data_IF_290050679548
#
_entry.id   IF_290050679548
#
_cell.length_a   1.000
_cell.length_b   1.000
_cell.length_c   1.000
_cell.angle_alpha   90.00
_cell.angle_beta   90.00
_cell.angle_gamma   90.00
#
_symmetry.space_group_name_H-M   'P 1'
#
loop_
_entity.id
_entity.type
_entity.pdbx_description
1 polymer ?
#
# COMPACT_ATOMS: atom_id res chain seq x y z
N UNK A 1 20.98 3.97 8.55
CA UNK A 1 19.75 4.38 9.30
C UNK A 1 20.55 3.60 10.41
N UNK A 2 20.84 4.55 11.67
CA UNK A 2 20.95 3.38 12.86
C UNK A 2 19.74 2.76 13.31
N UNK A 3 20.53 1.59 14.10
CA UNK A 3 19.76 0.57 14.67
C UNK A 3 20.40 -0.64 14.12
N UNK A 4 20.01 -1.58 15.12
CA UNK A 4 20.30 -3.17 14.66
C UNK A 4 18.42 -3.92 14.66
N UNK A 5 17.73 -3.45 14.71
CA UNK A 5 16.23 -3.94 15.26
C UNK A 5 15.65 -3.85 13.83
N UNK A 6 15.74 -3.48 12.47
CA UNK A 6 15.00 -3.59 11.34
C UNK A 6 14.79 -4.73 10.93
N UNK A 7 13.36 -5.11 10.74
CA UNK A 7 13.16 -6.83 10.54
C UNK A 7 12.27 -6.40 8.63
N UNK A 8 11.73 -5.43 8.35
CA UNK A 8 11.65 -5.32 7.26
C UNK A 8 11.84 -3.70 6.66
N UNK A 9 12.35 -3.60 5.27
CA UNK A 9 12.06 -2.09 4.70
C UNK A 9 11.76 -2.12 2.74
N UNK A 10 10.96 -1.28 2.63
CA UNK A 10 10.23 -0.83 1.36
C UNK A 10 10.61 0.69 0.84
N UNK A 11 10.77 1.03 -0.27
CA UNK A 11 11.00 1.89 -0.81
C UNK A 11 10.34 2.49 -1.78
N UNK A 12 9.58 3.28 -1.63
CA UNK A 12 8.67 4.35 -2.91
C UNK A 12 9.98 5.18 -3.77
N UNK A 13 9.22 6.38 -4.36
CA UNK A 13 9.39 7.09 -5.38
C UNK A 13 10.40 8.32 -4.17
N UNK A 14 9.94 8.87 -3.09
CA UNK A 14 10.60 9.49 -2.57
C UNK A 14 10.03 9.47 -0.94
N UNK A 15 9.93 7.96 -0.52
CA UNK A 15 9.97 7.76 0.74
C UNK A 15 10.34 6.55 1.35
N UNK A 16 10.53 6.57 2.45
CA UNK A 16 11.30 4.70 2.53
C UNK A 16 10.00 4.16 3.99
N UNK A 17 9.64 3.37 4.01
CA UNK A 17 9.00 2.75 5.38
C UNK A 17 9.84 1.44 5.59
N UNK A 18 9.69 1.48 7.13
CA UNK A 18 10.40 0.09 7.51
C UNK A 18 9.51 -0.08 8.55
N UNK A 19 9.72 -1.40 9.16
CA UNK A 19 9.31 -2.17 10.15
C UNK A 19 10.23 -2.38 11.10
N UNK A 20 10.41 -2.41 12.73
CA UNK A 20 11.32 -2.92 13.58
C UNK A 20 10.72 -4.29 14.09
N UNK A 21 11.90 -5.00 14.28
CA UNK A 21 11.35 -6.16 15.59
C UNK A 21 10.50 -5.99 16.40
N UNK A 22 10.49 -4.86 16.77
CA UNK A 22 9.27 -4.27 18.06
C UNK A 22 8.49 -4.32 17.13
N UNK A 23 7.74 -4.65 15.63
CA UNK A 23 6.66 -4.28 15.34
C UNK A 23 6.42 -2.81 15.09
N UNK A 24 7.00 -2.05 15.26
CA UNK A 24 6.40 -0.59 15.33
C UNK A 24 6.66 -0.03 13.63
N UNK A 25 6.00 0.72 12.81
CA UNK A 25 5.92 1.43 11.64
C UNK A 25 6.68 2.39 11.69
N UNK A 26 8.01 3.00 10.53
CA UNK A 26 8.70 4.12 10.67
C UNK A 26 9.01 4.41 9.14
N UNK A 27 8.76 5.81 9.18
CA UNK A 27 8.54 6.43 7.70
C UNK A 27 9.78 7.67 7.68
N UNK A 28 10.18 7.81 6.43
CA UNK A 28 11.01 9.07 6.65
C UNK A 28 11.56 9.25 4.70
N UNK A 29 11.59 10.79 4.36
CA UNK A 29 11.79 11.51 3.11
C UNK A 29 11.09 12.10 2.91
N UNK A 30 10.26 12.67 1.19
CA UNK A 30 8.90 13.54 0.99
C UNK A 30 8.06 13.13 1.92
N UNK A 31 6.97 14.39 2.81
CA UNK A 31 6.04 14.35 3.35
C UNK A 31 4.62 14.85 2.54
N UNK A 32 5.02 15.21 1.37
CA UNK A 32 3.72 16.28 0.91
C UNK A 32 2.88 15.04 0.06
N UNK A 33 1.69 15.00 -0.03
CA UNK A 33 0.06 14.11 -0.04
C UNK A 33 -0.03 12.89 1.39
N UNK A 34 0.79 14.00 2.63
CA UNK A 34 0.54 12.53 3.72
C UNK A 34 1.50 11.28 3.47
N UNK A 35 1.73 11.21 2.22
CA UNK A 35 2.42 10.01 2.24
C UNK A 35 3.41 9.11 3.61
N UNK A 36 3.85 9.81 4.32
CA UNK A 36 4.69 9.35 5.58
C UNK A 36 3.56 8.75 6.61
N UNK A 37 2.49 9.26 6.86
CA UNK A 37 1.52 8.70 7.41
C UNK A 37 1.74 9.06 8.75
N UNK A 38 2.02 10.55 9.13
CA UNK A 38 2.20 10.90 10.74
C UNK A 38 1.85 12.25 10.86
N UNK A 39 0.41 12.16 10.41
CA UNK A 39 -1.01 13.50 10.42
C UNK A 39 -0.06 14.77 10.63
N UNK A 40 0.82 14.44 8.83
CA UNK A 40 1.55 15.69 8.40
C UNK A 40 2.30 15.55 7.26
N UNK A 41 2.23 16.69 6.42
CA UNK A 41 2.15 16.79 5.05
C UNK A 41 4.13 17.81 5.43
N UNK A 42 4.89 17.12 6.32
CA UNK A 42 6.07 18.03 6.46
C UNK A 42 7.36 16.60 5.96
N UNK A 43 8.16 16.79 5.63
CA UNK A 43 9.60 15.67 4.82
C UNK A 43 10.28 15.52 6.29
N UNK A 44 10.50 14.41 6.32
CA UNK A 44 11.59 13.76 7.56
C UNK A 44 13.04 13.40 6.77
N UNK A 45 13.90 14.00 7.37
CA UNK A 45 15.44 13.54 7.15
C UNK A 45 16.18 12.44 7.96
N UNK A 46 14.99 11.87 8.56
CA UNK A 46 15.37 10.24 9.60
C UNK A 46 14.11 9.44 10.09
N UNK A 47 14.17 8.53 10.39
CA UNK A 47 12.97 8.24 10.27
C UNK A 47 12.33 8.22 11.06
N UNK A 48 11.47 8.38 11.41
CA UNK A 48 10.05 9.08 12.48
C UNK A 48 9.12 7.71 12.36
N UNK A 49 8.33 7.44 14.13
CA UNK A 49 7.32 6.59 13.56
C UNK A 49 5.79 6.52 13.21
N UNK A 50 5.51 6.08 12.91
CA UNK A 50 4.17 5.73 12.06
C UNK A 50 3.06 5.70 13.20
N UNK A 51 2.14 6.71 14.06
CA UNK A 51 1.47 6.23 15.12
C UNK A 51 1.75 5.11 16.40
N UNK A 52 1.22 4.78 17.09
CA UNK A 52 1.94 4.54 18.24
C UNK A 52 1.70 2.38 18.16
N UNK A 53 1.33 2.04 17.33
CA UNK A 53 1.03 0.49 17.01
C UNK A 53 2.25 0.31 17.18
N UNK A 54 2.27 -1.44 17.46
CA UNK A 54 3.77 -2.37 17.62
C UNK A 54 2.88 -3.53 16.94
N UNK A 55 2.65 -3.49 15.91
CA UNK A 55 1.84 -5.00 15.36
C UNK A 55 1.69 -4.78 13.83
N UNK A 56 2.73 -4.53 13.33
CA UNK A 56 2.84 -4.06 11.86
C UNK A 56 3.86 -5.12 11.47
N UNK A 57 2.92 -5.56 10.46
CA UNK A 57 4.05 -7.18 9.62
C UNK A 57 4.29 -6.51 8.42
N UNK A 58 3.67 -5.67 7.26
CA UNK A 58 4.65 -5.99 6.32
C UNK A 58 4.07 -4.41 6.04
N UNK A 59 4.62 -3.57 4.55
CA UNK A 59 4.39 -2.34 4.25
C UNK A 59 4.58 -2.15 2.74
N UNK A 60 4.03 -1.32 2.13
CA UNK A 60 4.52 -0.92 0.81
C UNK A 60 4.54 0.53 0.55
N UNK A 61 5.54 1.02 -0.27
CA UNK A 61 5.50 2.74 -0.70
C UNK A 61 5.81 2.54 -2.00
N UNK A 62 4.53 3.60 -2.75
CA UNK A 62 4.92 3.90 -4.07
C UNK A 62 5.17 5.54 -4.44
N UNK A 63 4.60 5.86 -5.98
CA UNK A 63 4.74 7.23 -5.85
C UNK A 63 4.10 8.29 -4.30
N UNK A 64 2.70 7.98 -4.65
CA UNK A 64 1.74 8.92 -3.85
C UNK A 64 1.20 9.03 -2.48
N UNK A 65 1.40 6.72 -1.84
CA UNK A 65 0.95 6.79 -1.39
C UNK A 65 1.55 5.63 -0.38
N UNK A 66 1.46 4.76 0.42
CA UNK A 66 1.44 3.93 1.69
C UNK A 66 0.58 2.96 2.16
N UNK A 67 1.17 2.16 2.17
CA UNK A 67 -0.20 0.74 2.81
C UNK A 67 0.84 -0.21 3.48
N UNK A 68 0.36 -0.53 4.87
CA UNK A 68 0.75 -1.88 5.48
C UNK A 68 -0.44 -2.72 6.30
N UNK A 69 -0.07 -3.79 6.47
CA UNK A 69 -0.32 -4.85 7.22
C UNK A 69 -0.50 -4.76 8.39
N UNK A 70 -0.94 -5.07 9.73
CA UNK A 70 -1.00 -5.33 10.89
C UNK A 70 -0.87 -6.98 10.88
N UNK A 71 -0.53 -7.35 11.88
CA UNK A 71 -0.09 -9.24 12.50
C UNK A 71 -2.03 -9.83 12.17
N UNK A 72 -3.09 -8.94 12.75
CA UNK A 72 -4.12 -9.16 12.50
C UNK A 72 -4.66 -9.45 11.24
N UNK A 73 -4.10 -9.14 10.15
CA UNK A 73 -4.70 -8.98 8.67
C UNK A 73 -5.50 -8.03 8.74
N UNK A 74 -5.47 -6.81 9.14
CA UNK A 74 -6.23 -5.48 9.10
C UNK A 74 -4.89 -4.46 8.09
N UNK A 75 -5.50 -4.06 6.83
CA UNK A 75 -5.17 -3.50 5.63
C UNK A 75 -4.90 -1.83 5.92
N UNK A 76 -4.12 -0.96 6.43
CA UNK A 76 -4.40 0.30 6.31
C UNK A 76 -3.43 1.32 5.18
N UNK A 77 -4.07 2.08 4.76
CA UNK A 77 -3.34 2.82 3.61
C UNK A 77 -3.58 4.59 4.10
N UNK A 78 -2.84 5.37 3.35
CA UNK A 78 -2.75 6.39 3.26
C UNK A 78 -1.67 7.71 2.23
N UNK A 79 -1.94 8.41 1.95
CA UNK A 79 -1.64 9.36 0.93
C UNK A 79 -2.43 9.85 0.03
N UNK A 80 -2.11 10.12 -0.94
CA UNK A 80 -3.40 10.74 -1.94
C UNK A 80 -4.40 10.21 -2.66
N UNK A 81 -5.47 10.04 -2.65
CA UNK A 81 -6.05 9.53 -3.27
C UNK A 81 -6.52 10.04 -4.54
N UNK A 82 -5.70 10.01 -5.86
CA UNK A 82 -6.41 10.37 -6.88
C UNK A 82 -6.61 8.82 -8.05
N UNK A 83 -7.64 8.95 -8.72
CA UNK A 83 -8.38 7.71 -9.06
C UNK A 83 -8.45 6.81 -7.89
N UNK A 84 -9.01 7.33 -6.99
CA UNK A 84 -9.29 5.85 -5.90
C UNK A 84 -8.36 5.07 -5.24
N UNK A 85 -6.85 5.57 -5.46
CA UNK A 85 -5.79 4.93 -5.04
C UNK A 85 -6.40 4.47 -3.26
N UNK A 86 -6.84 5.16 -2.76
CA UNK A 86 -6.83 4.51 -1.28
C UNK A 86 -7.59 3.58 -1.30
N UNK A 87 -8.55 3.21 -2.06
CA UNK A 87 -9.70 2.00 -2.04
C UNK A 87 -10.38 1.84 -0.92
N UNK A 88 -10.96 3.28 -0.07
CA UNK A 88 -11.78 3.82 0.74
C UNK A 88 -13.39 4.60 0.34
N UNK A 89 -13.57 3.85 -0.99
CA UNK A 89 -14.73 4.49 -1.69
C UNK A 89 -15.05 6.51 -1.61
N UNK A 90 -13.73 7.26 -1.61
CA UNK A 90 -13.99 8.44 -1.22
C UNK A 90 -13.84 9.22 -2.58
N UNK A 91 -14.00 10.60 -2.44
CA UNK A 91 -13.69 11.60 -3.89
C UNK A 91 -11.95 11.26 -3.85
N UNK A 92 -11.55 11.56 -5.34
CA UNK A 92 -10.47 11.31 -5.80
C UNK A 92 -9.56 12.70 -5.08
N UNK A 93 -9.99 13.49 -4.66
CA UNK A 93 -8.91 14.46 -4.17
C UNK A 93 -8.48 14.92 -2.92
N UNK A 94 -8.91 13.58 -1.92
CA UNK A 94 -8.55 13.76 -0.72
C UNK A 94 -7.36 13.14 -0.23
N UNK A 95 -6.83 13.45 0.31
CA UNK A 95 -5.32 13.44 0.84
C UNK A 95 -5.54 12.70 2.40
N UNK A 96 -5.00 11.83 2.48
CA UNK A 96 -4.81 10.93 3.84
C UNK A 96 -3.23 11.29 4.35
N UNK A 97 -3.02 11.92 6.10
CA UNK A 97 -1.96 11.71 6.68
C UNK A 97 -1.92 10.72 7.24
N UNK A 98 -2.48 10.28 7.81
CA UNK A 98 -2.36 9.08 8.79
C UNK A 98 -2.89 7.42 8.34
N UNK A 99 -2.35 6.39 8.89
CA UNK A 99 -3.38 5.41 8.34
C UNK A 99 -4.90 4.77 8.63
N UNK A 100 -5.34 4.78 7.64
CA UNK A 100 -6.84 4.68 7.55
C UNK A 100 -6.96 3.10 6.87
N UNK A 101 -7.93 2.36 7.63
CA UNK A 101 -8.28 1.23 7.60
C UNK A 101 -9.00 0.46 6.28
N UNK A 102 -8.52 0.06 5.23
CA UNK A 102 -9.85 -0.92 4.32
C UNK A 102 -9.96 -2.05 5.00
N UNK A 103 -12.08 -2.05 4.64
CA UNK A 103 -13.03 -3.06 5.71
C UNK A 103 -11.84 -4.49 5.30
N UNK A 104 -11.89 -5.14 6.32
CA UNK A 104 -11.60 -6.73 6.21
C UNK A 104 -10.42 -7.03 6.85
N UNK A 105 -10.28 -8.09 7.54
CA UNK A 105 -8.98 -8.52 8.11
C UNK A 105 -8.41 -10.53 7.75
N UNK A 106 -8.62 -10.24 6.68
CA UNK A 106 -7.84 -11.35 6.02
C UNK A 106 -6.69 -11.00 4.83
N UNK A 107 -6.50 -9.55 5.03
CA UNK A 107 -5.21 -9.17 4.29
C UNK A 107 -3.91 -9.69 4.40
N UNK A 108 -3.12 -10.11 3.38
CA UNK A 108 -1.79 -10.84 3.58
C UNK A 108 -0.78 -10.45 2.97
N UNK A 109 -0.82 -9.62 1.70
CA UNK A 109 0.34 -8.89 1.26
C UNK A 109 -0.14 -7.88 1.02
N UNK A 110 0.17 -6.62 0.67
CA UNK A 110 0.27 -5.35 -0.29
C UNK A 110 1.47 -5.03 -1.17
N UNK A 111 0.91 -4.80 -2.36
CA UNK A 111 1.89 -3.58 -2.98
C UNK A 111 1.14 -2.42 -4.06
N UNK A 112 2.19 -1.03 -3.68
CA UNK A 112 1.83 -0.22 -4.31
C UNK A 112 2.43 0.28 -5.17
N UNK A 113 1.80 0.22 -6.64
CA UNK A 113 2.52 0.77 -7.74
C UNK A 113 3.26 2.48 -7.71
N UNK A 114 3.85 2.56 -9.26
CA UNK A 114 4.03 3.77 -9.19
C UNK A 114 3.05 4.71 -9.63
N UNK A 115 1.49 3.77 -10.39
CA UNK A 115 0.62 5.15 -11.20
C UNK A 115 -0.33 5.12 -10.19
N UNK A 116 -0.87 5.14 -8.85
CA UNK A 116 -1.98 5.10 -8.56
C UNK A 116 -2.69 3.69 -8.40
N UNK A 117 -2.21 2.85 -9.16
CA UNK A 117 -3.09 1.40 -8.83
C UNK A 117 -2.48 0.45 -7.49
N UNK A 118 -3.23 -0.45 -6.84
CA UNK A 118 -3.08 -1.22 -5.90
C UNK A 118 -3.21 -2.60 -5.73
N UNK A 119 -2.66 -3.38 -5.11
CA UNK A 119 -2.88 -4.91 -5.03
C UNK A 119 -2.43 -5.10 -4.06
N UNK A 120 -3.33 -6.42 -3.68
CA UNK A 120 -3.62 -7.11 -1.91
C UNK A 120 -4.01 -8.42 -2.32
N UNK A 121 -3.25 -9.38 -1.51
CA UNK A 121 -3.48 -10.69 -1.77
C UNK A 121 -4.24 -10.76 -0.07
N UNK A 122 -5.16 -11.90 -0.49
CA UNK A 122 -5.63 -12.65 1.36
C UNK A 122 -5.38 -13.84 1.58
N UNK A 123 -5.29 -13.87 2.73
CA UNK A 123 -4.96 -15.37 3.17
C UNK A 123 -5.73 -16.42 2.48
N UNK A 124 -6.51 -16.01 2.12
CA UNK A 124 -7.56 -17.37 0.97
C UNK A 124 -7.60 -17.60 -0.36
N UNK A 125 -5.87 -16.74 -0.89
CA UNK A 125 -5.12 -17.04 -1.73
C UNK A 125 -5.84 -16.07 -2.99
N UNK A 126 -6.87 -15.13 -2.31
CA UNK A 126 -7.77 -14.15 -3.69
C UNK A 126 -7.02 -12.72 -3.67
N UNK A 127 -6.50 -12.27 -4.92
CA UNK A 127 -6.00 -11.17 -5.36
C UNK A 127 -7.16 -10.55 -5.78
N UNK A 128 -7.01 -8.86 -4.94
CA UNK A 128 -7.41 -7.62 -5.17
C UNK A 128 -6.72 -6.78 -6.26
N UNK A 129 -7.24 -5.86 -6.51
CA UNK A 129 -7.11 -4.54 -7.05
C UNK A 129 -7.77 -3.28 -7.48
N UNK A 130 -7.12 -2.21 -7.14
CA UNK A 130 -8.44 -0.79 -6.60
C UNK A 130 -7.16 -0.04 -7.41
N UNK A 131 -7.98 1.32 -7.99
CA UNK A 131 -6.94 2.77 -8.52
C UNK A 131 -7.17 3.27 -9.66
N UNK A 132 -6.05 3.38 -10.60
CA UNK A 132 -6.11 3.70 -11.58
C UNK A 132 -6.28 2.46 -12.81
N UNK A 133 -6.63 2.35 -13.94
CA UNK A 133 -6.54 1.54 -14.93
C UNK A 133 -6.05 2.02 -15.71
N UNK A 134 -4.95 2.52 -15.69
CA UNK A 134 -4.36 3.15 -16.86
C UNK A 134 -3.19 1.95 -17.55
N UNK A 135 -3.57 1.71 -18.66
CA UNK A 135 -3.19 0.35 -20.05
C UNK A 135 -3.16 -0.93 -18.79
N UNK A 136 -4.69 -1.07 -18.54
CA UNK A 136 -5.57 -2.37 -17.68
C UNK A 136 -4.95 -2.23 -16.94
N UNK A 137 -3.71 -1.98 -15.91
CA UNK A 137 -3.10 -2.16 -14.78
C UNK A 137 -4.26 -3.01 -13.71
N UNK A 138 -5.45 -2.49 -13.56
CA UNK A 138 -6.31 -3.46 -12.59
C UNK A 138 -6.26 -4.79 -12.88
N UNK A 139 -6.38 -5.07 -14.49
CA UNK A 139 -6.39 -6.68 -15.00
C UNK A 139 -8.14 -7.23 -14.67
N UNK A 140 -8.90 -6.54 -14.97
CA UNK A 140 -10.38 -6.94 -14.80
C UNK A 140 -11.14 -6.80 -16.10
N UNK A 141 -10.45 -6.57 -17.18
CA UNK A 141 -11.27 -6.58 -18.66
C UNK A 141 -12.14 -5.59 -18.44
N UNK A 142 -11.33 -4.27 -18.06
CA UNK A 142 -12.07 -2.91 -18.20
C UNK A 142 -11.23 -1.77 -19.33
N UNK A 143 -12.03 -0.85 -19.03
CA UNK A 143 -11.52 -0.17 -20.33
C UNK A 143 -10.75 0.86 -19.87
N UNK A 144 -9.25 1.50 -20.10
CA UNK A 144 -8.19 2.20 -19.30
C UNK A 144 -8.47 3.76 -18.70
N UNK A 145 -10.06 4.25 -18.69
CA UNK A 145 -10.66 5.46 -18.72
C UNK A 145 -11.38 5.02 -17.18
N UNK A 146 -11.38 3.28 -17.00
CA UNK A 146 -11.66 3.41 -15.91
C UNK A 146 -10.84 3.50 -14.33
N UNK A 147 -11.57 4.21 -13.71
CA UNK A 147 -10.92 4.01 -11.85
C UNK A 147 -11.93 3.15 -11.07
N UNK A 148 -11.51 2.28 -10.34
CA UNK A 148 -11.90 1.72 -9.14
C UNK A 148 -11.40 2.47 -7.86
N UNK A 149 -12.46 2.34 -7.25
CA UNK A 149 -12.15 3.13 -5.77
C UNK A 149 -12.49 2.68 -4.17
N UNK A 150 -12.71 1.46 -4.18
CA UNK A 150 -12.53 -0.09 -3.41
C UNK A 150 -12.30 -0.92 -3.95
N UNK A 151 -11.50 -2.23 -3.32
CA UNK A 151 -10.49 -3.41 -3.43
C UNK A 151 -12.25 -4.02 -4.62
N UNK A 152 -11.54 -4.67 -5.44
CA UNK A 152 -11.98 -5.61 -6.93
C UNK A 152 -11.61 -6.59 -6.70
N UNK A 153 -11.71 -8.15 -6.70
CA UNK A 153 -11.51 -9.28 -6.60
C UNK A 153 -10.65 -9.60 -8.39
N UNK A 154 -9.75 -9.94 -8.63
CA UNK A 154 -9.24 -10.24 -9.76
C UNK A 154 -9.66 -11.89 -10.24
N UNK A 155 -10.26 -12.42 -10.97
CA UNK A 155 -10.75 -14.02 -10.91
C UNK A 155 -9.98 -14.65 -10.69
N UNK A 156 -10.49 -16.03 -9.77
CA UNK A 156 -9.26 -16.95 -9.57
C UNK A 156 -8.75 -16.59 -7.76
N UNK A 157 -8.36 -17.86 -7.36
CA UNK A 157 -7.59 -17.96 -6.37
C UNK A 157 -6.33 -18.98 -6.23
N UNK A 158 -5.69 -19.48 -5.20
CA UNK A 158 -3.81 -19.56 -4.92
C UNK A 158 -3.07 -18.89 -5.88
N UNK A 159 -3.60 -17.01 -5.56
CA UNK A 159 -2.55 -16.28 -5.97
C UNK A 159 -1.35 -16.21 -4.86
N UNK A 160 -0.22 -16.40 -5.09
CA UNK A 160 0.62 -16.29 -3.90
C UNK A 160 2.11 -15.29 -4.39
N UNK A 161 2.47 -14.44 -3.55
CA UNK A 161 3.55 -13.71 -4.12
C UNK A 161 3.12 -12.51 -4.78
N UNK A 162 2.83 -11.48 -4.90
CA UNK A 162 2.87 -10.29 -5.35
C UNK A 162 3.82 -8.94 -5.41
N UNK A 163 4.40 -8.95 -6.73
CA UNK A 163 5.58 -7.90 -6.92
C UNK A 163 5.30 -7.24 -7.38
N UNK A 164 6.37 -5.89 -7.15
CA UNK A 164 5.78 -4.21 -7.84
C UNK A 164 6.63 -4.74 -9.35
N UNK A 165 6.72 -4.38 -10.21
CA UNK A 165 7.33 -4.64 -11.27
C UNK A 165 8.13 -3.31 -11.71
N UNK A 166 8.56 -2.18 -10.86
CA UNK A 166 8.98 -0.97 -10.86
C UNK A 166 8.53 0.01 -11.36
N UNK A 167 8.74 0.43 -12.76
CA UNK A 167 8.06 1.28 -13.45
C UNK A 167 6.43 1.58 -13.65
N UNK A 168 5.72 -0.01 -12.92
CA UNK A 168 4.41 0.34 -13.29
C UNK A 168 3.72 -0.80 -13.86
N UNK A 169 2.85 -1.23 -12.92
CA UNK A 169 2.25 -3.22 -12.80
C UNK A 169 3.04 -4.07 -11.34
N UNK A 170 2.16 -5.44 -11.81
CA UNK A 170 2.61 -6.46 -10.89
C UNK A 170 3.07 -7.57 -11.87
N UNK A 171 3.97 -8.57 -11.14
CA UNK A 171 3.58 -10.29 -11.28
C UNK A 171 3.34 -10.77 -10.11
N UNK A 172 2.42 -11.30 -9.98
CA UNK A 172 1.46 -12.15 -9.37
C UNK A 172 2.21 -13.59 -9.85
N UNK A 173 2.44 -14.35 -8.71
CA UNK A 173 2.50 -15.81 -9.15
C UNK A 173 1.41 -16.80 -8.81
N UNK A 174 0.96 -17.64 -9.05
CA UNK A 174 -0.11 -18.74 -8.46
C UNK A 174 0.79 -20.04 -8.21
N UNK A 175 0.18 -20.79 -6.91
CA UNK A 175 0.65 -22.05 -6.25
C UNK A 175 0.05 -22.93 -8.15
N UNK A 176 0.85 -23.87 -8.10
CA UNK A 176 0.71 -24.70 -9.42
C UNK A 176 0.00 -26.39 -8.47
#
# INVERSE_FOLDING_TARGET
VPGTTWSFVNGGKYQTLAIKTDGTLWAWGYGDDGILGQNSNVSRSSPTQVGSGTDWATCSAGWHGSGAIKTDGTLWVWGKNQSGALGLNQATSVKISSPTQIPGTTWDDIQIDYYYTRYATKTDGTLWTWGTNYRGRLGLNQAESVAVSSPVQIPGTDWTNIKSGGAGGIVAFKTL
#
